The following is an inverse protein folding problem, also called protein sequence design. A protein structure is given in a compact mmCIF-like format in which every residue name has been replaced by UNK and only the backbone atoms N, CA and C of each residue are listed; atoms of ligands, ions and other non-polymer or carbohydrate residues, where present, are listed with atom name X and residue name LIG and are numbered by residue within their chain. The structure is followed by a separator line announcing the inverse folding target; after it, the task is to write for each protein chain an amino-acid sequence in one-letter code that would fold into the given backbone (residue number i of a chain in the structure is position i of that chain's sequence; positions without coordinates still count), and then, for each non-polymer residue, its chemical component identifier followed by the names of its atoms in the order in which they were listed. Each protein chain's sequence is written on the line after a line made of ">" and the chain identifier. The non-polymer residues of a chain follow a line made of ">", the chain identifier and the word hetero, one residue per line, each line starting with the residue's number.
data_IF_950345367665
#
_entry.id   IF_950345367665
#
_cell.length_a   1.000
_cell.length_b   1.000
_cell.length_c   1.000
_cell.angle_alpha   90.00
_cell.angle_beta   90.00
_cell.angle_gamma   90.00
#
_symmetry.space_group_name_H-M   'P 1'
#
loop_
_entity.id
_entity.type
_entity.pdbx_description
1 polymer ?
#
# COMPACT_ATOMS: atom_id res chain seq x y z
N UNK A 1 -5.84 -16.61 16.79
CA UNK A 1 -6.20 -15.44 15.72
C UNK A 1 -5.06 -14.63 15.26
N UNK A 2 -4.44 -14.40 14.21
CA UNK A 2 -3.65 -13.25 13.92
C UNK A 2 -3.74 -12.14 14.25
N UNK A 3 -3.25 -11.45 14.69
CA UNK A 3 -3.58 -9.82 14.79
C UNK A 3 -2.74 -9.35 13.47
N UNK A 4 -3.96 -8.15 12.82
CA UNK A 4 -3.46 -7.34 12.02
C UNK A 4 -2.72 -6.60 12.68
N UNK A 5 -1.53 -6.32 12.06
CA UNK A 5 -0.35 -5.46 11.94
C UNK A 5 -0.65 -3.82 11.30
N UNK A 6 -0.91 -2.88 12.41
CA UNK A 6 -1.30 -1.47 11.76
C UNK A 6 0.12 -0.86 11.57
N UNK A 7 0.54 -0.57 10.39
CA UNK A 7 1.92 0.28 9.81
C UNK A 7 1.03 1.67 9.35
N UNK A 8 2.31 2.52 9.15
CA UNK A 8 2.52 3.95 8.51
C UNK A 8 2.23 3.75 6.92
N UNK A 9 2.09 4.58 6.02
CA UNK A 9 1.57 4.59 4.71
C UNK A 9 3.93 4.25 4.43
N UNK A 10 4.29 5.28 5.34
CA UNK A 10 5.81 5.18 4.69
C UNK A 10 6.57 3.94 5.16
N UNK A 11 6.11 3.40 5.89
CA UNK A 11 6.18 1.37 6.74
C UNK A 11 5.73 0.44 5.91
N UNK A 12 4.75 0.49 5.00
CA UNK A 12 3.79 -0.08 4.34
C UNK A 12 4.54 0.41 2.75
N UNK A 13 5.31 1.20 2.35
CA UNK A 13 5.54 1.23 0.99
C UNK A 13 7.37 0.74 0.81
N UNK A 14 8.02 1.23 2.22
CA UNK A 14 9.55 0.54 2.32
C UNK A 14 9.38 -1.34 2.34
N UNK A 15 8.08 -1.44 2.82
CA UNK A 15 7.94 -2.99 2.96
C UNK A 15 7.31 -3.67 1.38
N UNK A 16 6.90 -2.81 0.57
CA UNK A 16 6.50 -3.06 -0.65
C UNK A 16 8.21 -2.96 -1.20
N UNK A 17 9.08 -1.77 -1.40
CA UNK A 17 10.17 -1.77 -1.74
C UNK A 17 11.29 -3.05 -1.44
N UNK A 18 10.98 -3.67 -1.02
CA UNK A 18 11.91 -4.63 -0.37
C UNK A 18 11.38 -6.03 -0.54
N UNK A 19 10.21 -5.98 -1.17
CA UNK A 19 10.25 -7.05 -1.82
C UNK A 19 9.17 -6.99 -3.50
N UNK A 20 10.39 -6.18 -4.00
CA UNK A 20 9.56 -5.30 -5.33
C UNK A 20 9.40 -6.41 -6.53
N UNK A 21 8.64 -5.88 -7.07
CA UNK A 21 7.59 -7.28 -8.30
C UNK A 21 6.48 -8.02 -7.81
N UNK A 22 6.82 -7.96 -6.42
CA UNK A 22 5.31 -9.07 -5.70
C UNK A 22 4.20 -8.23 -5.35
N UNK A 23 2.66 -8.32 -5.22
CA UNK A 23 2.13 -7.81 -5.32
C UNK A 23 0.95 -8.43 -4.12
N UNK A 24 1.10 -7.00 -3.03
CA UNK A 24 0.41 -7.21 -1.38
C UNK A 24 -0.76 -7.06 -1.25
N UNK A 25 -1.20 -7.38 -0.73
CA UNK A 25 -2.91 -6.35 -0.42
C UNK A 25 -2.62 -6.05 1.10
N UNK A 26 -3.28 -5.09 0.97
CA UNK A 26 -3.24 -3.88 2.25
C UNK A 26 -4.53 -3.19 2.29
N UNK A 27 -5.10 -3.11 3.52
CA UNK A 27 -5.75 -2.37 4.37
C UNK A 27 -6.54 -0.92 4.69
N UNK A 28 -6.53 -0.30 4.09
CA UNK A 28 -6.46 1.43 3.98
C UNK A 28 -7.75 1.99 5.20
N UNK A 29 -6.87 2.40 6.38
CA UNK A 29 -7.98 2.93 7.73
C UNK A 29 -7.64 4.17 7.89
N UNK A 30 -8.58 4.32 7.90
CA UNK A 30 -8.78 6.31 8.61
C UNK A 30 -9.92 6.04 9.55
N UNK A 31 -8.33 6.83 10.69
CA UNK A 31 -9.41 6.75 12.24
C UNK A 31 -10.32 5.63 12.56
N UNK A 32 -9.93 4.51 12.54
CA UNK A 32 -10.37 3.21 12.75
C UNK A 32 -11.22 2.77 12.06
N UNK A 33 -11.60 3.47 10.86
CA UNK A 33 -12.51 2.55 10.14
C UNK A 33 -11.82 2.13 8.78
N UNK A 34 -12.47 0.94 8.30
CA UNK A 34 -11.80 0.21 7.06
C UNK A 34 -12.63 1.21 5.96
N UNK A 35 -11.39 1.76 5.24
CA UNK A 35 -11.92 2.38 3.52
C UNK A 35 -11.60 1.49 2.46
N UNK A 36 -10.82 1.05 2.12
CA UNK A 36 -10.96 0.35 1.24
C UNK A 36 -9.34 -0.99 0.69
N UNK A 37 -9.87 -2.17 0.36
CA UNK A 37 -8.62 -2.56 0.37
C UNK A 37 -7.93 -2.73 -0.97
N UNK A 38 -6.60 -2.61 -0.55
CA UNK A 38 -5.93 -2.19 -1.86
C UNK A 38 -4.88 -3.37 -2.38
N UNK A 39 -4.77 -3.45 -3.32
CA UNK A 39 -3.46 -4.56 -3.77
C UNK A 39 -2.43 -3.35 -4.82
N UNK A 40 -1.13 -4.06 -3.73
CA UNK A 40 -0.05 -2.85 -3.72
C UNK A 40 1.17 -3.30 -4.29
N UNK A 41 2.17 -3.21 -5.19
CA UNK A 41 3.60 -3.11 -6.08
C UNK A 41 4.49 -2.22 -6.11
N UNK A 42 5.91 -3.08 -5.38
CA UNK A 42 6.49 -1.95 -6.14
C UNK A 42 7.31 -2.06 -7.55
N UNK A 43 7.56 -1.46 -8.43
CA UNK A 43 7.95 -2.21 -9.38
C UNK A 43 9.64 -1.73 -9.95
N UNK A 44 10.10 -2.38 -9.74
CA UNK A 44 11.39 -2.07 -10.02
C UNK A 44 12.08 -1.58 -11.66
N UNK A 45 10.81 -2.00 -12.00
CA UNK A 45 11.38 -1.53 -13.59
C UNK A 45 10.52 -0.25 -14.22
N UNK A 46 9.26 0.18 -13.32
CA UNK A 46 9.12 1.89 -13.12
C UNK A 46 9.41 3.00 -12.33
N UNK A 47 10.33 1.60 -11.05
CA UNK A 47 10.66 2.65 -10.22
C UNK A 47 9.79 3.52 -9.23
N UNK A 48 8.61 3.05 -9.16
CA UNK A 48 6.90 2.89 -8.66
C UNK A 48 6.43 2.32 -8.11
N UNK A 49 5.43 2.77 -7.25
CA UNK A 49 4.19 2.24 -6.87
C UNK A 49 2.83 1.76 -7.15
N UNK A 50 2.24 0.85 -7.36
CA UNK A 50 0.96 0.72 -8.17
C UNK A 50 -0.08 0.43 -7.12
N UNK A 51 -1.19 0.94 -7.18
CA UNK A 51 -1.92 1.30 -6.54
C UNK A 51 -3.52 0.68 -7.17
N UNK A 52 -4.41 -0.62 -6.57
CA UNK A 52 -5.36 -0.62 -7.26
C UNK A 52 -6.49 -1.12 -6.56
N UNK A 53 -7.36 -1.06 -6.60
CA UNK A 53 -9.11 -1.45 -5.83
C UNK A 53 -9.55 -1.91 -6.47
N UNK A 54 -8.97 -2.78 -7.68
CA UNK A 54 -9.80 -3.74 -8.16
C UNK A 54 -8.39 -4.65 -8.96
N UNK A 55 -8.64 -5.81 -9.51
CA UNK A 55 -7.32 -6.49 -10.17
C UNK A 55 -7.43 -6.12 -11.75
N UNK A 56 -7.44 -5.04 -12.03
CA UNK A 56 -7.25 -4.84 -13.60
C UNK A 56 -6.67 -3.62 -13.84
N UNK A 57 -6.76 -2.12 -12.94
CA UNK A 57 -6.05 -0.87 -13.52
C UNK A 57 -5.15 -0.46 -11.82
N UNK A 58 -4.46 -0.55 -12.28
CA UNK A 58 -3.17 -0.18 -11.66
C UNK A 58 -2.74 1.35 -11.88
N UNK A 59 -2.61 2.28 -11.18
CA UNK A 59 -2.15 3.63 -10.91
C UNK A 59 -1.26 3.70 -10.26
N UNK A 60 0.04 4.30 -11.19
CA UNK A 60 1.85 4.49 -10.79
C UNK A 60 2.09 5.51 -10.41
N UNK A 61 2.65 5.21 -8.86
CA UNK A 61 2.45 6.52 -8.24
C UNK A 61 4.18 6.48 -7.82
N UNK A 62 5.14 7.60 -7.46
CA UNK A 62 6.17 8.04 -6.72
C UNK A 62 5.99 7.73 -5.29
N UNK A 63 7.35 7.51 -4.28
CA UNK A 63 7.04 7.52 -3.11
C UNK A 63 6.26 9.06 -2.64
N UNK A 64 6.85 10.23 -3.52
CA UNK A 64 6.62 11.40 -2.60
C UNK A 64 5.24 11.55 -3.22
N UNK A 65 5.12 11.03 -4.39
CA UNK A 65 3.15 11.16 -4.64
C UNK A 65 2.43 10.29 -3.62
N UNK A 66 2.81 8.88 -3.54
CA UNK A 66 1.76 8.07 -2.46
C UNK A 66 2.16 8.96 -1.35
N UNK A 67 3.05 9.24 -0.65
CA UNK A 67 2.99 9.78 0.48
C UNK A 67 2.15 10.96 0.69
N UNK A 68 1.91 12.01 0.30
CA UNK A 68 1.24 12.71 -0.46
C UNK A 68 -0.21 13.01 -0.57
N UNK A 69 -0.67 11.51 -1.35
CA UNK A 69 -1.87 10.81 -0.99
C UNK A 69 -2.57 10.61 0.39
N UNK A 70 -1.31 10.05 1.04
CA UNK A 70 -2.27 9.05 2.21
C UNK A 70 -1.35 9.19 3.23
N UNK A 71 -0.77 10.98 2.93
CA UNK A 71 -0.01 10.96 4.54
C UNK A 71 -0.81 10.88 5.70
N UNK A 72 -0.20 10.69 6.95
CA UNK A 72 -1.01 10.57 8.11
C UNK A 72 -2.20 9.24 8.21
N UNK A 73 -1.94 8.35 7.19
CA UNK A 73 -3.16 7.59 7.07
C UNK A 73 -2.79 6.20 7.38
N UNK A 74 -3.29 5.53 7.95
CA UNK A 74 -2.56 4.00 8.60
C UNK A 74 -3.21 3.09 7.20
N UNK A 75 -2.17 2.12 7.40
CA UNK A 75 -2.42 0.84 6.26
C UNK A 75 -2.13 -0.48 7.39
N UNK A 76 -2.76 -1.80 7.24
CA UNK A 76 -3.22 -2.87 7.99
C UNK A 76 -2.88 -3.91 6.59
N UNK A 77 -1.86 -4.67 6.81
CA UNK A 77 -1.32 -5.83 6.13
C UNK A 77 -2.38 -6.90 6.41
N UNK A 78 -3.04 -7.05 5.00
CA UNK A 78 -4.04 -8.61 4.96
C UNK A 78 -2.82 -10.04 4.80
N UNK A 79 -3.71 -10.97 6.06
CA UNK A 79 -3.21 -12.43 5.90
C UNK A 79 -3.84 -13.21 5.56
#
# INVERSE_FOLDING_TARGET
>A
MEEKKRITTEQMLQALKNDPDNEQQYCHYLRGCLRSTHWLEYSSEKNKYGDSTNWFDYTWFTEAEFVEIYAGNWWMREH
#
